data_IF_010496784381
#
_entry.id   IF_010496784381
#
_cell.length_a   1.000
_cell.length_b   1.000
_cell.length_c   1.000
_cell.angle_alpha   90.00
_cell.angle_beta   90.00
_cell.angle_gamma   90.00
#
_symmetry.space_group_name_H-M   'P 1'
#
loop_
_entity.id
_entity.type
_entity.pdbx_description
1 polymer ?
#
# COMPACT_ATOMS: atom_id res chain seq x y z
N UNK A 1 11.66 28.91 -6.04
CA UNK A 1 10.85 28.64 -5.84
C UNK A 1 10.53 27.45 -6.02
N UNK A 2 10.77 26.93 -5.66
CA UNK A 2 9.83 26.01 -5.92
C UNK A 2 9.32 25.04 -5.92
N UNK A 3 9.46 24.84 -6.66
CA UNK A 3 8.14 23.73 -6.73
C UNK A 3 7.85 22.99 -5.95
N UNK A 4 7.57 23.55 -4.84
CA UNK A 4 7.11 22.67 -3.77
C UNK A 4 5.54 22.76 -3.93
N UNK A 5 5.13 21.52 -3.41
CA UNK A 5 4.16 21.25 -3.47
C UNK A 5 3.14 20.71 -4.72
N UNK A 6 4.47 20.12 -6.00
CA UNK A 6 3.56 19.23 -6.68
C UNK A 6 3.20 17.98 -6.11
N UNK A 7 1.98 17.91 -6.26
CA UNK A 7 1.42 16.41 -6.23
C UNK A 7 0.95 15.85 -7.59
N UNK A 8 0.85 14.66 -7.34
CA UNK A 8 0.13 13.63 -8.72
C UNK A 8 -1.23 12.48 -7.11
N UNK A 9 -2.25 12.21 -7.90
CA UNK A 9 -3.04 11.69 -7.54
C UNK A 9 -3.42 10.62 -8.47
N UNK A 10 -3.78 9.49 -7.66
CA UNK A 10 -4.21 8.18 -8.33
C UNK A 10 -5.02 7.16 -7.28
N UNK A 11 -5.89 6.93 -7.99
CA UNK A 11 -7.24 5.88 -7.48
C UNK A 11 -7.61 4.73 -8.32
N UNK A 12 -7.95 3.71 -7.51
CA UNK A 12 -7.95 2.33 -7.82
C UNK A 12 -8.89 1.51 -7.09
N UNK A 13 -9.72 1.36 -8.20
CA UNK A 13 -11.42 0.80 -8.07
C UNK A 13 -11.53 -0.82 -8.12
N UNK A 14 -11.79 -1.53 -6.77
CA UNK A 14 -11.49 -3.12 -7.38
C UNK A 14 -12.54 -3.77 -6.44
N UNK A 15 -13.32 -4.43 -7.33
CA UNK A 15 -14.15 -5.36 -6.43
C UNK A 15 -13.55 -6.51 -6.03
N UNK A 16 -14.01 -7.67 -4.83
CA UNK A 16 -12.81 -8.73 -4.53
C UNK A 16 -14.01 -9.80 -4.30
N UNK A 17 -14.16 -10.84 -4.25
CA UNK A 17 -14.83 -12.07 -4.15
C UNK A 17 -15.02 -12.49 -3.03
N UNK A 18 -14.78 -11.70 -1.76
CA UNK A 18 -14.79 -12.20 -0.47
C UNK A 18 -15.55 -11.02 0.47
N UNK A 19 -16.34 -11.66 1.68
CA UNK A 19 -16.94 -10.80 2.41
C UNK A 19 -15.65 -9.35 3.34
N UNK A 20 -16.90 -8.88 3.30
CA UNK A 20 -15.57 -6.95 3.61
C UNK A 20 -14.61 -7.37 4.93
N UNK A 21 -15.22 -8.49 5.84
CA UNK A 21 -13.94 -9.00 6.79
C UNK A 21 -12.83 -9.56 6.57
N UNK A 22 -13.05 -10.21 5.69
CA UNK A 22 -12.17 -11.30 5.38
C UNK A 22 -10.77 -10.16 4.85
N UNK A 23 -11.57 -9.14 3.94
CA UNK A 23 -10.60 -8.46 3.03
C UNK A 23 -9.86 -7.60 3.92
N UNK A 24 -10.94 -7.14 5.13
CA UNK A 24 -10.23 -6.25 6.39
C UNK A 24 -9.03 -6.82 6.31
N UNK A 25 -8.95 -8.19 6.97
CA UNK A 25 -8.02 -8.53 7.81
C UNK A 25 -7.46 -9.17 7.07
N UNK A 26 -6.95 -9.52 5.81
CA UNK A 26 -5.82 -9.30 4.85
C UNK A 26 -5.30 -8.13 4.79
N UNK A 27 -5.68 -6.49 5.31
CA UNK A 27 -5.21 -5.29 5.00
C UNK A 27 -4.57 -5.28 6.61
N UNK A 28 -4.89 -5.87 7.70
CA UNK A 28 -4.46 -5.52 8.68
C UNK A 28 -4.07 -6.17 9.71
N UNK A 29 -3.64 -7.54 9.25
CA UNK A 29 -2.84 -8.54 10.10
C UNK A 29 -1.50 -9.20 8.81
N UNK A 30 -0.59 -8.52 9.62
CA UNK A 30 0.93 -8.63 9.13
C UNK A 30 1.34 -9.46 8.44
N UNK A 31 1.00 -10.75 9.15
CA UNK A 31 1.37 -12.27 8.63
C UNK A 31 0.58 -11.91 6.99
N UNK A 32 -0.43 -11.60 6.78
CA UNK A 32 -0.99 -11.22 5.33
C UNK A 32 -0.50 -10.19 4.79
N UNK A 33 0.00 -8.69 5.02
CA UNK A 33 0.49 -7.82 4.36
C UNK A 33 2.02 -8.78 3.71
N UNK A 34 2.56 -9.27 4.22
CA UNK A 34 3.86 -9.59 3.97
C UNK A 34 3.79 -10.40 3.10
N UNK A 35 2.70 -11.25 2.33
CA UNK A 35 2.85 -12.23 1.44
C UNK A 35 2.02 -11.32 0.08
N UNK A 36 1.07 -10.59 -0.14
CA UNK A 36 0.39 -9.84 -0.90
C UNK A 36 1.14 -8.54 -0.92
N UNK A 37 2.14 -7.85 -0.55
CA UNK A 37 2.53 -6.54 -0.92
C UNK A 37 3.35 -6.29 -1.38
N UNK A 38 3.30 -5.47 -2.58
CA UNK A 38 4.39 -5.41 -3.51
C UNK A 38 3.88 -5.95 -4.88
N UNK A 39 4.51 -5.42 -5.95
CA UNK A 39 4.15 -6.16 -7.73
C UNK A 39 4.84 -7.51 -7.53
N UNK A 40 3.99 -8.09 -8.59
CA UNK A 40 4.70 -9.76 -8.66
C UNK A 40 6.67 -9.41 -8.91
N UNK A 41 7.23 -10.73 -8.03
CA UNK A 41 8.04 -11.27 -8.11
C UNK A 41 9.01 -10.20 -6.91
N UNK A 42 7.75 -9.32 -6.40
CA UNK A 42 8.84 -8.86 -5.09
C UNK A 42 8.62 -9.47 -3.53
N UNK A 43 9.45 -9.47 -2.76
CA UNK A 43 8.67 -10.40 -1.50
C UNK A 43 9.24 -9.40 -0.38
N UNK A 44 8.90 -9.56 0.85
CA UNK A 44 8.87 -8.01 1.84
C UNK A 44 9.57 -9.19 3.25
N UNK A 45 11.33 -9.27 3.01
CA UNK A 45 11.79 -10.19 4.07
C UNK A 45 11.60 -9.05 5.58
N UNK A 46 11.80 -7.90 5.25
CA UNK A 46 11.10 -6.73 6.66
C UNK A 46 9.81 -6.42 6.54
N UNK A 47 9.03 -6.42 6.96
CA UNK A 47 7.39 -6.13 7.45
C UNK A 47 6.85 -6.01 8.35
N UNK A 48 6.75 -4.91 9.27
CA UNK A 48 5.86 -4.15 10.11
C UNK A 48 5.38 -3.39 9.96
N UNK A 49 4.03 -4.02 10.39
CA UNK A 49 2.84 -3.33 10.12
C UNK A 49 1.59 -3.64 11.25
N UNK A 50 2.05 -2.35 12.08
CA UNK A 50 1.11 -2.53 13.32
C UNK A 50 -0.35 -1.34 12.83
N UNK A 51 -1.10 -2.66 12.42
CA UNK A 51 -2.31 -1.66 11.93
C UNK A 51 -3.48 -0.80 13.17
N UNK A 52 -3.00 -0.11 14.10
CA UNK A 52 -3.40 0.56 14.81
C UNK A 52 -3.20 2.01 14.57
N UNK A 53 -4.46 2.88 15.29
CA UNK A 53 -3.97 4.46 15.48
C UNK A 53 -2.90 4.98 15.67
N UNK A 54 -1.44 5.32 15.27
CA UNK A 54 -0.42 5.67 15.31
C UNK A 54 0.53 4.41 15.39
N UNK A 55 0.02 3.52 14.89
CA UNK A 55 0.75 2.32 14.60
C UNK A 55 2.11 2.19 13.41
N UNK A 56 3.05 2.09 13.80
CA UNK A 56 4.35 1.75 13.08
C UNK A 56 4.35 1.00 11.65
N UNK A 57 4.66 1.62 10.44
CA UNK A 57 4.74 0.65 9.16
C UNK A 57 6.09 0.89 8.95
N UNK A 58 7.09 -0.45 8.52
CA UNK A 58 8.19 -0.25 7.89
C UNK A 58 8.32 -1.78 7.09
N UNK A 59 8.40 -1.70 5.93
CA UNK A 59 8.84 -2.14 4.86
C UNK A 59 9.54 -2.13 3.85
N UNK A 60 10.76 -3.50 4.11
CA UNK A 60 11.83 -3.76 2.88
C UNK A 60 11.02 -4.16 1.79
N UNK A 61 10.58 -3.95 0.81
CA UNK A 61 10.25 -4.58 -0.16
C UNK A 61 12.12 -5.17 -0.65
N UNK A 62 11.85 -6.63 -1.49
CA UNK A 62 12.99 -6.60 -2.08
C UNK A 62 12.40 -7.35 -3.64
N UNK A 63 13.00 -6.49 -4.38
CA UNK A 63 12.55 -7.11 -6.07
C UNK A 63 12.97 -8.02 -6.12
N UNK A 64 12.83 -8.88 -7.42
CA UNK A 64 13.60 -9.76 -8.12
C UNK A 64 15.08 -9.28 -8.84
N UNK A 65 15.55 -8.39 -8.71
CA UNK A 65 16.85 -8.08 -8.97
C UNK A 65 17.74 -8.26 -7.42
N UNK A 66 17.20 -8.37 -6.82
CA UNK A 66 17.82 -8.02 -5.43
C UNK A 66 17.75 -6.80 -4.33
N UNK A 67 17.40 -6.03 -5.38
CA UNK A 67 17.40 -4.41 -4.73
C UNK A 67 16.49 -4.16 -3.57
N UNK A 68 16.57 -3.49 -2.75
CA UNK A 68 15.81 -3.46 -1.78
C UNK A 68 15.05 -1.75 -1.83
N UNK A 69 13.78 -1.34 -1.74
CA UNK A 69 12.90 -0.70 -1.77
C UNK A 69 12.26 0.03 -0.54
N UNK A 70 12.84 0.47 0.47
CA UNK A 70 11.98 0.71 2.16
C UNK A 70 11.13 1.44 1.91
N UNK A 71 10.11 1.42 3.05
CA UNK A 71 8.91 2.13 3.13
C UNK A 71 8.87 2.33 4.50
N UNK A 72 8.75 3.67 4.84
CA UNK A 72 8.48 3.89 6.20
C UNK A 72 7.14 4.33 6.47
N UNK A 73 6.37 4.17 7.79
CA UNK A 73 5.10 5.15 7.61
C UNK A 73 4.52 5.18 8.95
N UNK A 74 3.24 5.56 9.20
CA UNK A 74 2.20 5.24 10.61
C UNK A 74 0.54 5.10 9.75
N UNK A 75 0.02 4.61 10.59
CA UNK A 75 -1.17 4.92 10.54
C UNK A 75 -1.88 5.89 11.34
N UNK A 76 -2.78 6.62 10.36
CA UNK A 76 -3.56 7.90 10.87
C UNK A 76 -4.61 7.54 11.15
N UNK A 77 -5.66 6.92 11.02
CA UNK A 77 -6.85 6.63 11.45
C UNK A 77 -7.42 4.85 11.01
N UNK A 78 -7.94 4.32 11.64
CA UNK A 78 -8.24 2.90 11.70
C UNK A 78 -9.64 3.08 11.98
N UNK A 79 -10.65 2.89 11.18
CA UNK A 79 -11.92 2.71 11.51
C UNK A 79 -12.67 1.60 10.73
N UNK A 80 -12.27 0.52 11.83
CA UNK A 80 -13.27 -0.98 11.37
C UNK A 80 -14.39 -1.05 11.02
N UNK A 81 -14.52 -1.88 9.63
CA UNK A 81 -14.75 -2.53 8.91
C UNK A 81 -14.08 -1.54 7.53
N UNK A 82 -14.69 -0.06 7.76
CA UNK A 82 -14.33 0.57 6.23
C UNK A 82 -13.33 1.28 5.89
N UNK A 83 -12.37 2.00 7.08
CA UNK A 83 -11.74 2.69 6.56
C UNK A 83 -10.16 2.71 6.84
N UNK A 84 -9.27 2.69 6.12
CA UNK A 84 -7.85 2.65 6.81
C UNK A 84 -6.84 4.12 6.05
N UNK A 85 -6.49 5.02 7.22
CA UNK A 85 -5.84 6.01 6.32
C UNK A 85 -4.39 6.01 7.03
N UNK A 86 -3.59 5.95 6.06
CA UNK A 86 -1.60 5.95 6.79
C UNK A 86 -0.94 7.04 5.61
N UNK A 87 0.41 7.25 6.54
CA UNK A 87 0.69 7.91 5.45
C UNK A 87 2.17 7.32 5.74
N UNK A 88 2.90 7.45 3.88
CA UNK A 88 4.14 6.74 3.94
C UNK A 88 5.39 7.11 3.59
N UNK A 89 6.51 6.97 3.47
CA UNK A 89 7.67 7.95 3.38
C UNK A 89 8.29 6.49 1.85
N UNK A 90 8.76 6.99 1.16
CA UNK A 90 9.47 5.82 -0.24
C UNK A 90 10.31 6.36 -0.22
N UNK A 91 11.43 5.37 0.22
CA UNK A 91 13.11 5.75 0.26
C UNK A 91 13.73 5.03 -0.53
N UNK A 92 14.86 5.19 -0.96
CA UNK A 92 16.02 4.67 -1.68
C UNK A 92 16.76 4.08 -1.16
N UNK A 93 18.17 4.05 -1.88
CA UNK A 93 19.25 3.70 -1.50
C UNK A 93 20.11 4.45 -0.54
N UNK A 94 20.50 4.10 0.72
CA UNK A 94 21.21 4.78 2.05
C UNK A 94 20.02 5.71 2.45
N UNK A 95 18.78 5.45 2.41
CA UNK A 95 17.58 5.96 3.12
C UNK A 95 17.29 7.50 2.77
N UNK A 96 17.54 7.96 1.32
CA UNK A 96 17.53 8.95 0.25
C UNK A 96 15.90 9.12 0.49
N UNK A 97 15.12 10.23 1.24
CA UNK A 97 13.99 10.35 0.83
C UNK A 97 13.22 10.59 -0.90
N UNK A 98 12.40 10.13 -1.51
CA UNK A 98 12.29 9.83 -2.66
C UNK A 98 10.29 10.59 -2.77
N UNK A 99 9.42 10.29 -1.83
CA UNK A 99 8.48 10.92 -2.13
C UNK A 99 7.75 10.40 -0.27
N UNK A 100 6.38 11.18 -0.27
CA UNK A 100 5.56 10.90 0.58
C UNK A 100 4.31 10.34 0.03
N UNK A 101 3.53 10.01 0.77
CA UNK A 101 2.42 9.39 -0.16
C UNK A 101 1.16 9.64 1.62
N UNK A 102 -0.12 10.19 0.93
CA UNK A 102 -1.35 10.08 1.91
C UNK A 102 -2.08 8.87 0.98
N UNK A 103 -2.02 7.48 1.92
CA UNK A 103 -3.14 6.34 1.07
C UNK A 103 -4.15 6.26 2.52
N UNK A 104 -5.33 6.78 1.41
CA UNK A 104 -6.93 6.33 2.11
C UNK A 104 -7.36 5.04 1.58
N UNK A 105 -7.57 4.65 1.76
CA UNK A 105 -8.24 2.86 1.39
C UNK A 105 -9.72 3.07 2.57
N UNK A 106 -10.88 2.58 1.54
CA UNK A 106 -12.04 2.48 2.01
C UNK A 106 -12.43 1.37 1.57
N UNK A 107 -13.34 0.38 2.31
CA UNK A 107 -14.11 -1.27 1.78
C UNK A 107 -15.37 -1.26 2.28
N UNK A 108 -16.20 -0.82 1.31
CA UNK A 108 -17.60 -1.09 0.66
C UNK A 108 -18.03 -2.30 0.75
N UNK A 109 -19.07 -2.82 1.50
CA UNK A 109 -19.81 -3.90 1.25
C UNK A 109 -20.58 -4.17 0.24
N UNK A 110 -20.90 -4.72 -0.70
CA UNK A 110 -21.56 -5.19 -1.68
C UNK A 110 -21.89 -6.33 -1.64
N UNK A 111 -22.87 -6.66 -1.00
CA UNK A 111 -23.43 -8.21 -1.08
C UNK A 111 -22.51 -9.06 0.30
N UNK A 112 -22.01 -10.29 -0.80
CA UNK A 112 -20.96 -10.94 0.15
C UNK A 112 -19.65 -10.51 -0.44
N UNK A 113 -19.65 -9.33 -1.38
CA UNK A 113 -18.31 -9.28 -2.22
C UNK A 113 -18.00 -7.48 -1.52
N UNK A 114 -16.79 -7.32 -1.78
CA UNK A 114 -15.89 -6.50 -1.32
C UNK A 114 -15.82 -5.15 -2.30
N UNK A 115 -15.71 -3.98 -2.59
CA UNK A 115 -15.42 -3.01 -3.51
C UNK A 115 -14.66 -2.28 -2.26
N UNK A 116 -12.82 -2.31 -3.11
CA UNK A 116 -12.05 -1.57 -2.65
C UNK A 116 -11.66 -0.43 -3.31
N UNK A 117 -11.72 0.99 -2.59
CA UNK A 117 -11.29 1.52 -3.20
C UNK A 117 -9.50 2.62 -2.71
N UNK A 118 -8.91 2.80 -3.29
CA UNK A 118 -7.18 2.96 -2.88
C UNK A 118 -7.42 4.41 -3.71
N UNK A 119 -6.89 5.50 -2.42
CA UNK A 119 -6.99 6.29 -3.06
C UNK A 119 -5.16 6.86 -2.84
N UNK A 120 -4.85 7.61 -3.30
CA UNK A 120 -3.32 8.57 -3.56
C UNK A 120 -3.11 9.57 -3.43
N UNK A 121 -2.14 9.89 -2.72
CA UNK A 121 -1.73 11.46 -2.80
C UNK A 121 -0.40 11.62 -2.69
N UNK A 122 0.34 11.77 -3.87
CA UNK A 122 1.82 11.47 -3.55
C UNK A 122 2.46 13.41 -3.85
N UNK A 123 2.97 13.38 -2.92
CA UNK A 123 3.62 14.81 -2.31
C UNK A 123 5.32 14.68 -2.41
N UNK A 124 6.25 15.94 -1.84
CA UNK A 124 7.25 15.85 -1.89
C UNK A 124 8.21 15.47 -2.64
N UNK A 125 7.63 14.77 -4.15
CA UNK A 125 8.78 13.94 -5.15
C UNK A 125 9.68 14.66 -5.70
N UNK A 126 10.37 13.52 -5.44
CA UNK A 126 12.37 14.33 -6.02
C UNK A 126 12.06 14.08 -7.80
N UNK A 127 12.66 14.55 -8.38
CA UNK A 127 12.78 14.63 -10.12
C UNK A 127 13.29 12.75 -10.38
N UNK A 128 14.26 12.94 -9.41
CA UNK A 128 14.67 11.24 -9.73
C UNK A 128 13.60 10.28 -10.00
N UNK A 129 12.67 10.28 -8.80
CA UNK A 129 11.30 9.28 -8.29
C UNK A 129 9.87 9.48 -9.66
N UNK A 130 9.97 10.42 -10.00
CA UNK A 130 8.57 10.12 -11.02
C UNK A 130 8.35 9.48 -11.38
N UNK A 131 9.61 8.30 -11.64
CA UNK A 131 9.08 7.26 -12.80
C UNK A 131 8.29 6.41 -11.86
N UNK A 132 8.95 6.30 -10.83
CA UNK A 132 8.12 5.72 -9.79
C UNK A 132 6.82 5.82 -9.32
N UNK A 133 6.42 6.82 -9.71
CA UNK A 133 4.82 7.06 -9.70
C UNK A 133 3.85 6.99 -10.85
N UNK A 134 4.67 7.03 -12.13
CA UNK A 134 4.35 6.82 -12.85
C UNK A 134 3.71 5.24 -12.99
N UNK A 135 4.84 4.53 -12.91
CA UNK A 135 4.56 2.99 -12.40
C UNK A 135 3.47 2.58 -11.37
N UNK A 136 3.18 3.57 -10.53
CA UNK A 136 2.24 2.74 -9.26
C UNK A 136 1.11 2.40 -9.79
N UNK A 137 0.17 2.94 -10.37
CA UNK A 137 -0.72 2.12 -11.13
C UNK A 137 -0.46 0.87 -11.26
N UNK A 138 0.54 0.40 -12.20
CA UNK A 138 0.70 -1.12 -12.86
C UNK A 138 1.33 -1.72 -11.62
N UNK A 139 2.06 -1.40 -10.29
CA UNK A 139 2.45 -1.98 -9.29
C UNK A 139 1.46 -2.39 -8.08
N UNK A 140 0.48 -1.46 -8.41
CA UNK A 140 -0.81 -1.62 -7.12
C UNK A 140 -1.72 -3.12 -7.62
N UNK A 141 -1.41 -2.86 -8.86
CA UNK A 141 -2.80 -3.51 -10.11
C UNK A 141 -1.98 -5.36 -9.63
N UNK A 142 -0.36 -5.08 -9.64
CA UNK A 142 0.17 -6.25 -9.75
C UNK A 142 -0.46 -6.71 -8.30
N UNK A 143 -0.12 -5.97 -7.16
CA UNK A 143 -0.11 -6.19 -6.04
C UNK A 143 -1.67 -6.89 -5.28
N UNK A 144 -2.40 -6.01 -5.76
CA UNK A 144 -4.07 -6.55 -5.71
C UNK A 144 -4.21 -7.64 -6.34
N UNK A 145 -3.64 -8.53 -7.89
CA UNK A 145 -4.28 -9.53 -8.23
C UNK A 145 -3.32 -11.03 -6.95
N UNK A 146 -1.84 -10.58 -6.39
CA UNK A 146 -1.46 -11.37 -5.46
C UNK A 146 -2.61 -11.42 -4.56
N UNK A 147 -3.34 -9.94 -3.85
CA UNK A 147 -4.36 -10.17 -2.56
C UNK A 147 -5.57 -11.22 -2.92
N UNK A 148 -5.75 -11.08 -4.70
CA UNK A 148 -6.96 -12.20 -5.12
C UNK A 148 -6.66 -13.65 -4.73
N UNK A 149 -5.20 -13.91 -5.14
CA UNK A 149 -5.00 -15.15 -4.49
C UNK A 149 -4.68 -15.86 -3.97
N UNK A 150 -4.18 -14.87 -2.42
CA UNK A 150 -4.56 -14.72 -0.83
C UNK A 150 -5.96 -15.11 -0.56
N UNK A 151 -6.68 -14.00 -1.06
CA UNK A 151 -8.64 -14.34 0.07
C UNK A 151 -9.01 -15.24 -0.98
N UNK A 152 -8.58 -16.39 -1.79
CA UNK A 152 -8.57 -17.85 -1.51
C UNK A 152 -7.99 -18.81 -0.55
N UNK A 153 -7.17 -18.17 -0.18
CA UNK A 153 -6.57 -19.53 1.31
C UNK A 153 -6.54 -19.18 2.60
N UNK A 154 -7.26 -17.28 2.84
CA UNK A 154 -7.79 -17.38 4.36
C UNK A 154 -9.36 -17.50 4.24
N UNK A 155 -9.51 -17.54 5.41
CA UNK A 155 -11.00 -17.76 5.85
C UNK A 155 -10.65 -16.75 7.53
#
# INVERSE_FOLDING_TARGET
METIGKTKELTITRTFNAPRELVWKAWTEQKHIEKWWGPKGFTNPVCEWDATTGGKINIHMKGPDGNIYPMGGKFNTITKPEKIVFTSVALGENGKHLFDVLNTINFTEEGDKTKLTLHFIFSNIIPEAEKNIAGADMGWNMSLDKLVELLKTIK
#
